data_IF_431084831119
#
_entry.id   IF_431084831119
#
_cell.length_a   1.000
_cell.length_b   1.000
_cell.length_c   1.000
_cell.angle_alpha   90.00
_cell.angle_beta   90.00
_cell.angle_gamma   90.00
#
_symmetry.space_group_name_H-M   'P 1'
#
loop_
_entity.id
_entity.type
_entity.pdbx_description
1 polymer ?
#
# COMPACT_ATOMS: atom_id res chain seq x y z
N UNK A 1 21.77 -12.07 -7.36
CA UNK A 1 20.63 -11.85 -7.37
C UNK A 1 19.53 -10.88 -6.43
N UNK A 2 19.38 -9.99 -6.96
CA UNK A 2 19.25 -8.79 -5.58
C UNK A 2 18.02 -7.81 -6.47
N UNK A 3 17.81 -7.45 -7.37
CA UNK A 3 16.41 -6.29 -7.78
C UNK A 3 14.99 -7.02 -7.86
N UNK A 4 15.01 -7.99 -8.49
CA UNK A 4 14.02 -8.31 -9.50
C UNK A 4 13.01 -8.74 -7.81
N UNK A 5 13.49 -9.94 -7.16
CA UNK A 5 12.99 -10.83 -6.07
C UNK A 5 12.02 -9.70 -4.93
N UNK A 6 13.17 -8.50 -4.75
CA UNK A 6 12.68 -7.15 -3.56
C UNK A 6 11.45 -6.63 -4.47
N UNK A 7 11.46 -6.41 -5.86
CA UNK A 7 10.23 -5.80 -6.53
C UNK A 7 9.36 -6.62 -6.39
N UNK A 8 8.96 -7.50 -6.76
CA UNK A 8 7.96 -8.98 -6.45
C UNK A 8 7.01 -9.14 -5.27
N UNK A 9 7.83 -8.75 -4.54
CA UNK A 9 7.32 -8.85 -2.70
C UNK A 9 7.15 -8.06 -2.66
N UNK A 10 7.44 -6.31 -2.88
CA UNK A 10 6.84 -5.14 -2.78
C UNK A 10 5.14 -4.95 -3.39
N UNK A 11 5.60 -5.56 -4.62
CA UNK A 11 4.49 -5.49 -5.55
C UNK A 11 3.73 -6.33 -4.53
N UNK A 12 3.54 -7.60 -4.24
CA UNK A 12 2.47 -8.27 -3.79
C UNK A 12 2.20 -7.87 -2.28
N UNK A 13 2.91 -7.51 -1.28
CA UNK A 13 2.16 -6.15 -0.19
C UNK A 13 1.36 -5.42 -0.60
N UNK A 14 2.17 -4.78 -1.95
CA UNK A 14 1.09 -3.36 -2.63
C UNK A 14 -0.34 -3.88 -2.72
N UNK A 15 -0.37 -5.32 -3.61
CA UNK A 15 -1.80 -5.55 -3.86
C UNK A 15 -2.63 -6.15 -2.60
N UNK A 16 -2.20 -6.79 -1.61
CA UNK A 16 -2.97 -6.68 -0.83
C UNK A 16 -3.64 -5.58 0.05
N UNK A 17 -2.64 -4.39 -0.45
CA UNK A 17 -3.17 -3.20 0.67
C UNK A 17 -4.83 -2.34 -0.58
N UNK A 18 -4.37 -2.50 -1.96
CA UNK A 18 -5.29 -2.15 -2.88
C UNK A 18 -6.42 -3.30 -3.03
N UNK A 19 -6.01 -4.71 -3.09
CA UNK A 19 -7.50 -5.28 -2.88
C UNK A 19 -8.50 -5.06 -1.87
N UNK A 20 -7.87 -4.64 -0.36
CA UNK A 20 -8.90 -4.15 0.23
C UNK A 20 -9.64 -2.89 0.26
N UNK A 21 -8.24 -2.11 -0.44
CA UNK A 21 -8.77 -0.90 -0.64
C UNK A 21 -10.11 -0.99 -1.53
N UNK A 22 -9.68 -1.42 -2.51
CA UNK A 22 -10.92 -1.70 -3.60
C UNK A 22 -12.28 -2.92 -3.26
N UNK A 23 -12.48 -3.67 -1.97
CA UNK A 23 -13.33 -4.36 -1.81
C UNK A 23 -14.43 -3.12 -0.36
N UNK A 24 -13.43 -1.96 0.35
CA UNK A 24 -14.02 -1.80 1.36
C UNK A 24 -13.81 0.12 1.76
N UNK A 25 -13.31 0.94 0.11
CA UNK A 25 -13.52 1.88 -0.11
C UNK A 25 -14.07 2.64 -1.29
N UNK A 26 -14.99 1.81 -1.75
CA UNK A 26 -15.53 1.61 -2.52
C UNK A 26 -16.61 3.27 -2.78
N UNK A 27 -17.22 3.85 -1.46
CA UNK A 27 -17.81 4.96 -1.11
C UNK A 27 -16.85 6.26 -1.12
N UNK A 28 -15.42 6.21 -1.74
CA UNK A 28 -14.99 7.38 -1.83
C UNK A 28 -14.61 7.95 -0.41
N UNK A 29 -14.61 7.39 0.30
CA UNK A 29 -14.08 7.88 1.78
C UNK A 29 -12.45 7.93 1.97
N UNK A 30 -12.23 9.05 2.60
CA UNK A 30 -11.14 8.74 3.19
C UNK A 30 -10.39 7.94 4.11
N UNK A 31 -9.49 6.81 3.70
CA UNK A 31 -9.06 5.96 4.73
C UNK A 31 -7.72 6.18 5.22
N UNK A 32 -7.65 5.93 6.15
CA UNK A 32 -6.31 6.41 7.13
C UNK A 32 -5.46 4.78 6.73
N UNK A 33 -4.07 5.35 7.04
CA UNK A 33 -2.88 4.13 7.26
C UNK A 33 -3.08 3.36 7.44
N UNK A 34 -3.88 3.80 9.01
CA UNK A 34 -4.09 2.27 9.98
C UNK A 34 -5.30 1.38 9.73
N UNK A 35 -6.08 1.67 9.08
CA UNK A 35 -7.25 1.14 8.42
C UNK A 35 -6.60 0.47 7.33
N UNK A 36 -6.10 0.72 6.52
CA UNK A 36 -5.29 0.19 5.30
C UNK A 36 -4.40 -1.19 5.80
N UNK A 37 -3.87 -0.52 6.71
CA UNK A 37 -2.96 -2.20 7.52
C UNK A 37 -3.45 -3.11 8.11
N UNK A 38 -4.62 -2.86 9.05
CA UNK A 38 -5.62 -3.52 9.49
C UNK A 38 -6.16 -4.17 8.43
N UNK A 39 -6.66 -3.75 7.84
CA UNK A 39 -7.90 -4.28 6.39
C UNK A 39 -6.83 -5.38 5.44
N UNK A 40 -5.90 -5.07 4.94
CA UNK A 40 -4.75 -5.88 4.84
C UNK A 40 -3.91 -6.82 5.41
N UNK A 41 -4.04 -6.76 6.30
CA UNK A 41 -3.57 -8.15 7.31
C UNK A 41 -1.97 -8.04 7.46
N UNK A 42 -1.01 -6.80 6.92
CA UNK A 42 0.25 -6.52 6.54
C UNK A 42 0.62 -6.65 8.12
N UNK A 43 1.81 -6.88 8.73
CA UNK A 43 2.54 -6.79 9.78
C UNK A 43 3.03 -5.10 9.16
N UNK A 44 3.66 -3.99 10.09
CA UNK A 44 4.03 -2.43 10.23
C UNK A 44 4.89 -2.68 8.96
N UNK A 45 5.90 -3.54 8.46
CA UNK A 45 7.32 -3.52 7.84
C UNK A 45 6.74 -3.70 6.49
N UNK A 46 5.90 -4.80 6.18
CA UNK A 46 5.52 -5.83 5.02
C UNK A 46 4.36 -4.58 4.21
N UNK A 47 3.54 -3.71 5.54
CA UNK A 47 2.68 -2.20 4.84
C UNK A 47 3.62 -1.49 4.73
N UNK A 48 4.73 -0.59 5.06
CA UNK A 48 5.12 0.25 4.50
C UNK A 48 6.08 -0.02 3.32
N UNK A 49 6.87 -1.19 3.12
CA UNK A 49 7.01 -1.84 1.69
C UNK A 49 6.19 -1.90 0.70
N UNK A 50 4.81 -2.10 0.86
CA UNK A 50 3.58 -2.34 -0.08
C UNK A 50 3.21 -1.01 -0.37
N UNK A 51 3.00 0.15 0.12
CA UNK A 51 2.55 1.28 0.48
C UNK A 51 3.95 2.56 -0.36
N UNK A 52 4.88 2.27 -0.01
CA UNK A 52 6.28 2.56 -0.68
C UNK A 52 6.24 2.09 -2.53
N UNK A 53 5.57 1.38 -2.55
CA UNK A 53 5.62 0.51 -3.99
C UNK A 53 4.75 0.91 -4.75
N UNK A 54 2.97 0.94 -3.87
CA UNK A 54 1.96 2.06 -4.51
C UNK A 54 2.19 3.58 -4.73
N UNK A 55 3.19 4.23 -3.90
CA UNK A 55 3.25 5.66 -4.20
C UNK A 55 3.78 5.65 -5.60
N UNK A 56 5.20 5.06 -5.35
CA UNK A 56 6.11 5.01 -6.72
C UNK A 56 5.45 4.99 -8.05
N UNK A 57 4.69 3.93 -7.99
CA UNK A 57 3.92 3.08 -9.14
C UNK A 57 2.72 4.19 -9.68
N UNK A 58 2.15 5.19 -8.96
CA UNK A 58 1.41 6.46 -9.00
C UNK A 58 -0.10 5.63 -8.37
N UNK A 59 -0.27 4.61 -8.04
CA UNK A 59 -2.09 3.61 -8.09
C UNK A 59 -2.60 4.40 -6.59
N UNK A 60 -1.53 5.43 -5.35
CA UNK A 60 -1.93 6.00 -4.47
C UNK A 60 -2.11 7.39 -4.85
N UNK A 61 -2.81 8.42 -5.10
CA UNK A 61 -2.99 9.69 -5.01
C UNK A 61 -2.34 10.48 -3.64
N UNK A 62 -1.32 10.00 -3.13
CA UNK A 62 -0.36 10.74 -2.31
C UNK A 62 0.38 11.88 -2.86
N UNK A 63 0.11 13.28 -2.32
CA UNK A 63 1.42 13.89 -2.59
C UNK A 63 2.28 13.92 -1.60
N UNK A 64 3.33 13.91 -2.36
CA UNK A 64 4.42 13.28 -1.00
C UNK A 64 4.63 14.35 0.54
N UNK A 65 3.67 15.80 0.43
CA UNK A 65 3.63 16.75 1.42
C UNK A 65 3.52 16.67 2.84
N UNK A 66 2.77 14.59 3.05
CA UNK A 66 2.31 14.36 3.85
C UNK A 66 2.73 12.93 4.54
N UNK A 67 4.20 12.90 4.26
CA UNK A 67 5.57 12.23 5.37
C UNK A 67 5.85 13.51 5.93
N UNK A 68 5.29 13.26 7.18
CA UNK A 68 6.77 13.97 8.10
C UNK A 68 6.46 13.28 9.81
#
# INVERSE_FOLDING_TARGET
MTNYQYTDIARMYGECILYWMLEHAVDGRDVDDYEMQVGSGLPDLEFQIGMKWLIEQQLLDRREDRLH
#
